data_IF_752293925294
#
_entry.id   IF_752293925294
#
_cell.length_a   1.000
_cell.length_b   1.000
_cell.length_c   1.000
_cell.angle_alpha   90.00
_cell.angle_beta   90.00
_cell.angle_gamma   90.00
#
_symmetry.space_group_name_H-M   'P 1'
#
loop_
_entity.id
_entity.type
_entity.pdbx_description
1 polymer ?
#
# COMPACT_ATOMS: atom_id res chain seq x y z
N UNK A 1 -12.96 13.81 -21.48
CA UNK A 1 -12.11 12.85 -22.57
C UNK A 1 -11.18 13.79 -23.24
N UNK A 2 -10.30 13.01 -23.46
CA UNK A 2 -8.93 14.41 -24.33
C UNK A 2 -9.61 13.93 -25.42
N UNK A 3 -9.95 12.74 -26.41
CA UNK A 3 -9.97 12.29 -27.70
C UNK A 3 -10.97 13.37 -28.38
N UNK A 4 -12.27 12.90 -27.41
CA UNK A 4 -13.46 13.60 -27.86
C UNK A 4 -13.96 15.08 -27.63
N UNK A 5 -12.44 15.52 -26.67
CA UNK A 5 -12.86 17.31 -26.40
C UNK A 5 -14.47 17.27 -25.68
N UNK A 6 -15.03 16.31 -24.71
CA UNK A 6 -16.05 16.64 -24.22
C UNK A 6 -16.02 15.92 -22.73
N UNK A 7 -17.08 16.54 -21.95
CA UNK A 7 -17.10 16.10 -20.72
C UNK A 7 -18.53 14.52 -20.85
N UNK A 8 -17.81 13.61 -19.74
CA UNK A 8 -18.62 12.67 -19.78
C UNK A 8 -18.93 12.35 -18.63
N UNK A 9 -19.93 11.87 -17.83
CA UNK A 9 -20.53 11.22 -16.36
C UNK A 9 -20.61 9.92 -16.56
N UNK A 10 -19.41 9.52 -15.69
CA UNK A 10 -19.45 7.92 -15.74
C UNK A 10 -20.20 7.39 -14.31
N UNK A 11 -20.73 6.40 -14.68
CA UNK A 11 -21.46 5.72 -13.30
C UNK A 11 -20.23 5.12 -12.52
N UNK A 12 -20.54 4.20 -11.59
CA UNK A 12 -19.57 3.97 -10.97
C UNK A 12 -19.08 1.79 -11.64
N UNK A 13 -20.23 1.38 -12.31
CA UNK A 13 -20.23 0.53 -13.25
C UNK A 13 -19.27 0.43 -14.20
N UNK A 14 -19.09 1.78 -14.93
CA UNK A 14 -18.59 2.04 -16.09
C UNK A 14 -16.86 2.79 -15.36
N UNK A 15 -16.60 2.23 -14.58
CA UNK A 15 -15.44 3.03 -14.37
C UNK A 15 -13.98 1.98 -14.04
N UNK A 16 -15.00 0.07 -14.03
CA UNK A 16 -13.98 -0.71 -14.24
C UNK A 16 -13.38 -1.09 -13.16
N UNK A 17 -13.51 -0.45 -11.81
CA UNK A 17 -12.68 -0.31 -10.39
C UNK A 17 -12.26 -1.85 -10.16
N UNK A 18 -10.90 -2.42 -10.34
CA UNK A 18 -10.83 -3.72 -9.64
C UNK A 18 -9.18 -3.39 -8.67
N UNK A 19 -8.51 -4.22 -7.88
CA UNK A 19 -7.66 -3.87 -7.41
C UNK A 19 -6.52 -3.35 -8.17
N UNK A 20 -6.14 -2.21 -8.44
CA UNK A 20 -4.99 -1.24 -8.72
C UNK A 20 -5.83 -0.83 -9.72
N UNK A 21 -6.57 -0.96 -10.51
CA UNK A 21 -6.96 -0.96 -11.71
C UNK A 21 -8.42 0.04 -11.79
N UNK A 22 -8.34 1.03 -13.19
CA UNK A 22 -9.49 1.28 -13.50
C UNK A 22 -9.30 1.44 -14.79
N UNK A 23 -10.67 2.06 -15.60
CA UNK A 23 -10.60 2.44 -17.20
C UNK A 23 -9.91 3.88 -17.00
N UNK A 24 -9.01 4.96 -15.86
CA UNK A 24 -8.60 5.97 -15.96
C UNK A 24 -7.03 5.38 -16.01
N UNK A 25 -6.89 4.42 -16.26
CA UNK A 25 -5.55 4.32 -16.37
C UNK A 25 -5.10 3.38 -17.82
N UNK A 26 -6.52 3.30 -19.12
CA UNK A 26 -5.83 2.55 -20.30
C UNK A 26 -6.25 3.77 -21.08
N UNK A 27 -7.65 4.35 -20.43
CA UNK A 27 -8.13 5.35 -21.29
C UNK A 27 -8.00 7.13 -21.37
N UNK A 28 -8.07 7.80 -22.05
CA UNK A 28 -7.35 9.62 -22.48
C UNK A 28 -8.44 10.10 -21.51
N UNK A 29 -8.94 9.63 -20.21
CA UNK A 29 -9.68 10.40 -19.00
C UNK A 29 -8.62 11.73 -18.70
N UNK A 30 -8.98 12.67 -18.48
CA UNK A 30 -8.66 13.42 -17.09
C UNK A 30 -10.24 13.67 -15.99
N UNK A 31 -9.79 13.25 -15.00
CA UNK A 31 -10.45 13.16 -13.90
C UNK A 31 -10.91 14.79 -13.27
N UNK A 32 -12.65 15.29 -13.59
CA UNK A 32 -12.27 16.69 -13.04
C UNK A 32 -13.35 17.14 -11.76
N UNK A 33 -14.36 16.07 -11.83
CA UNK A 33 -14.91 15.93 -10.54
C UNK A 33 -15.48 14.12 -10.22
N UNK A 34 -15.64 14.59 -8.76
CA UNK A 34 -15.82 12.90 -8.51
C UNK A 34 -17.20 13.06 -7.15
N UNK A 35 -18.11 12.34 -7.83
CA UNK A 35 -19.51 12.40 -6.82
C UNK A 35 -19.62 11.35 -5.71
N UNK A 36 -19.89 11.71 -4.61
CA UNK A 36 -19.52 10.54 -3.65
C UNK A 36 -21.38 10.37 -3.03
N UNK A 37 -21.70 9.02 -2.76
CA UNK A 37 -22.72 8.85 -2.43
C UNK A 37 -22.07 8.07 -1.07
N UNK A 38 -23.04 9.12 0.38
CA UNK A 38 -22.87 8.50 1.60
C UNK A 38 -23.77 8.01 2.37
N UNK A 39 -24.02 6.86 3.15
CA UNK A 39 -25.24 6.28 3.52
C UNK A 39 -24.88 6.77 5.09
N UNK A 40 -26.05 6.63 5.69
CA UNK A 40 -25.72 7.62 7.02
C UNK A 40 -25.38 6.18 7.63
N UNK A 41 -24.43 5.97 8.33
CA UNK A 41 -23.33 5.09 9.46
C UNK A 41 -23.60 5.32 10.82
N UNK A 42 -24.51 3.86 10.85
CA UNK A 42 -25.00 3.70 12.35
C UNK A 42 -23.79 3.19 13.47
N UNK A 43 -22.85 2.40 13.06
CA UNK A 43 -21.68 2.04 13.51
C UNK A 43 -20.53 2.65 12.94
N UNK A 44 -18.95 3.40 13.72
CA UNK A 44 -17.82 3.86 13.45
C UNK A 44 -16.96 2.06 12.91
N UNK A 45 -16.46 1.63 11.94
CA UNK A 45 -15.81 0.74 11.61
C UNK A 45 -13.90 1.37 12.22
N UNK A 46 -14.05 0.86 13.55
CA UNK A 46 -12.99 0.56 14.19
C UNK A 46 -11.44 -0.70 13.96
N UNK A 47 -11.72 -1.54 12.92
CA UNK A 47 -11.49 -2.96 12.80
C UNK A 47 -9.86 -2.85 11.99
N UNK A 48 -9.42 -1.31 12.04
CA UNK A 48 -8.14 -0.99 11.55
C UNK A 48 -7.11 -1.19 12.15
N UNK A 49 -5.69 -2.33 12.38
CA UNK A 49 -4.92 -2.16 13.94
C UNK A 49 -4.63 -1.12 14.24
N UNK A 50 -4.37 -0.83 15.58
CA UNK A 50 -3.87 0.12 16.57
C UNK A 50 -5.53 1.65 16.88
N UNK A 51 -6.33 1.52 16.31
CA UNK A 51 -6.82 2.79 16.58
C UNK A 51 -7.62 2.32 17.83
N UNK A 52 -8.24 1.12 18.22
CA UNK A 52 -8.79 0.85 20.13
C UNK A 52 -7.41 0.82 20.69
N UNK A 53 -6.09 0.87 20.63
CA UNK A 53 -5.37 0.86 21.09
C UNK A 53 -4.40 2.48 21.71
N UNK A 54 -4.86 3.49 20.52
CA UNK A 54 -4.91 4.60 20.97
C UNK A 54 -6.28 4.95 21.54
N UNK A 55 -7.66 4.98 21.50
CA UNK A 55 -8.54 5.32 21.63
C UNK A 55 -8.55 4.79 23.66
N UNK A 56 -7.64 3.66 23.67
CA UNK A 56 -7.84 3.24 25.12
C UNK A 56 -6.57 4.50 26.09
N UNK A 57 -5.58 4.24 25.20
CA UNK A 57 -4.05 5.27 25.72
C UNK A 57 -4.47 6.86 25.77
N UNK A 58 -5.41 7.11 24.99
CA UNK A 58 -5.91 8.49 24.90
C UNK A 58 -7.40 8.41 26.28
N UNK A 59 -7.53 7.20 27.63
CA UNK A 59 -7.90 7.01 28.12
C UNK A 59 -9.43 7.42 27.68
N UNK A 60 -10.32 7.56 26.36
CA UNK A 60 -11.77 7.49 25.59
C UNK A 60 -12.26 6.47 25.76
N UNK A 61 -13.62 6.45 26.25
CA UNK A 61 -14.85 5.43 25.93
C UNK A 61 -14.80 5.16 24.09
N UNK A 62 -14.65 4.37 24.21
CA UNK A 62 -14.53 3.33 22.69
C UNK A 62 -16.07 3.63 21.90
N UNK A 63 -17.51 3.67 23.07
CA UNK A 63 -18.22 3.90 22.50
C UNK A 63 -19.26 4.98 22.48
N UNK A 64 -18.53 6.48 22.91
CA UNK A 64 -18.21 7.54 23.07
C UNK A 64 -17.82 8.22 21.83
N UNK A 65 -16.98 7.53 20.79
CA UNK A 65 -15.68 8.13 20.07
C UNK A 65 -16.93 8.44 18.82
N UNK A 66 -16.67 9.78 18.34
CA UNK A 66 -17.56 10.55 16.70
C UNK A 66 -16.87 10.41 15.69
N UNK A 67 -17.43 10.60 15.00
CA UNK A 67 -17.06 10.37 13.11
C UNK A 67 -15.58 10.79 13.10
N UNK A 68 -15.46 12.14 13.53
CA UNK A 68 -14.47 13.34 13.75
C UNK A 68 -13.29 13.34 14.21
N UNK A 69 -13.63 12.11 15.85
CA UNK A 69 -12.46 12.00 16.52
C UNK A 69 -11.65 10.75 16.00
N UNK A 70 -12.58 10.00 15.19
CA UNK A 70 -11.97 8.79 14.71
C UNK A 70 -11.28 9.37 13.56
N UNK A 71 -11.44 9.93 12.37
CA UNK A 71 -10.81 10.73 11.71
C UNK A 71 -9.47 11.25 12.10
N UNK A 72 -9.19 11.59 13.27
CA UNK A 72 -8.28 12.46 13.62
C UNK A 72 -7.35 11.09 14.40
N UNK A 73 -7.76 10.01 14.87
CA UNK A 73 -6.93 9.03 15.30
C UNK A 73 -6.40 8.10 14.74
N UNK A 74 -7.16 8.13 13.22
CA UNK A 74 -6.77 7.55 11.88
C UNK A 74 -5.62 8.66 11.27
N UNK A 75 -5.79 9.61 11.45
CA UNK A 75 -4.56 10.66 11.13
C UNK A 75 -3.18 10.07 11.78
N UNK A 76 -3.48 10.60 13.31
CA UNK A 76 -2.33 10.09 13.78
C UNK A 76 -1.79 8.67 14.16
N UNK A 77 -2.59 7.88 13.94
CA UNK A 77 -1.84 6.53 13.70
C UNK A 77 -1.03 6.39 12.18
N UNK A 78 -1.54 7.27 10.75
CA UNK A 78 -1.24 7.22 9.90
C UNK A 78 0.20 7.91 9.88
N UNK A 79 0.31 9.11 10.68
CA UNK A 79 1.34 10.12 10.92
C UNK A 79 2.58 9.53 11.81
N UNK A 80 2.23 8.95 12.78
CA UNK A 80 3.28 7.87 13.20
C UNK A 80 4.12 6.96 12.54
N UNK A 81 3.15 6.51 11.46
CA UNK A 81 3.68 5.06 10.68
C UNK A 81 4.60 5.20 9.02
N UNK A 82 3.71 6.41 8.93
CA UNK A 82 4.11 7.00 7.18
C UNK A 82 5.34 8.26 7.10
N UNK A 83 6.52 8.44 6.50
CA UNK A 83 7.07 9.91 6.75
C UNK A 83 6.37 10.87 6.03
N UNK A 84 6.58 12.10 6.11
CA UNK A 84 6.08 13.00 5.39
C UNK A 84 6.81 13.17 4.31
N UNK A 85 6.00 12.84 3.28
CA UNK A 85 6.52 13.59 1.51
C UNK A 85 7.78 15.24 1.73
N UNK A 86 7.16 15.50 2.26
CA UNK A 86 7.34 17.37 2.60
C UNK A 86 9.06 17.00 3.11
N UNK A 87 8.81 16.09 4.10
CA UNK A 87 10.17 16.54 5.05
C UNK A 87 11.11 14.92 4.48
N UNK A 88 11.09 14.25 4.26
CA UNK A 88 12.01 12.88 3.69
C UNK A 88 11.18 12.29 2.49
N UNK A 89 11.49 12.99 1.32
CA UNK A 89 10.80 12.45 -0.29
C UNK A 89 10.82 10.95 -0.12
N UNK A 90 9.37 10.77 -0.83
CA UNK A 90 8.90 9.66 -1.07
C UNK A 90 7.66 9.20 -1.85
N UNK A 91 7.39 8.32 -2.59
CA UNK A 91 6.57 8.01 -3.01
C UNK A 91 5.34 7.20 -2.88
N UNK A 92 5.07 6.80 -1.48
CA UNK A 92 4.47 6.14 -0.50
C UNK A 92 4.98 4.77 -0.87
N UNK A 93 3.71 3.66 -0.85
CA UNK A 93 4.37 2.13 -1.43
C UNK A 93 5.12 2.27 -2.74
N UNK A 94 5.84 1.68 -2.31
CA UNK A 94 6.76 1.15 -3.45
C UNK A 94 6.23 -0.04 -4.48
N UNK A 95 5.80 -0.99 -3.80
CA UNK A 95 5.34 -2.16 -4.41
C UNK A 95 3.68 -2.38 -3.80
N UNK A 96 3.62 -3.15 -4.96
CA UNK A 96 1.90 -3.27 -5.10
C UNK A 96 1.67 -4.86 -4.01
N UNK A 97 0.64 -4.91 -3.31
CA UNK A 97 0.76 -6.43 -2.71
C UNK A 97 0.20 -7.31 -4.22
N UNK A 98 1.24 -8.38 -4.15
CA UNK A 98 0.87 -9.60 -4.74
C UNK A 98 -0.23 -10.01 -4.91
N UNK A 99 -1.13 -10.59 -5.72
CA UNK A 99 -1.90 -11.66 -6.21
C UNK A 99 -1.44 -12.76 -6.48
N UNK A 100 -1.60 -14.26 -6.28
CA UNK A 100 -0.48 -15.21 -6.56
C UNK A 100 -1.41 -16.43 -6.38
N UNK A 101 -1.52 -17.63 -6.87
CA UNK A 101 -1.91 -18.85 -6.47
C UNK A 101 -1.26 -19.31 -5.04
N UNK A 102 -1.59 -19.37 -4.09
CA UNK A 102 -1.36 -19.84 -2.83
C UNK A 102 0.07 -21.24 -3.17
N UNK A 103 -0.22 -21.89 -4.03
CA UNK A 103 0.31 -22.96 -4.22
C UNK A 103 2.04 -22.99 -4.90
N UNK A 104 1.60 -21.38 -5.71
CA UNK A 104 3.56 -21.30 -6.00
C UNK A 104 4.12 -20.57 -4.96
N UNK A 105 3.75 -19.91 -4.24
CA UNK A 105 4.54 -19.06 -3.01
C UNK A 105 5.51 -20.45 -2.30
N UNK A 106 6.57 -20.14 -2.45
CA UNK A 106 8.04 -20.78 -1.33
C UNK A 106 8.32 -20.50 -0.45
N UNK A 107 8.87 -21.17 0.69
CA UNK A 107 8.95 -21.35 1.88
C UNK A 107 10.42 -21.65 2.47
N UNK A 108 11.05 -21.22 1.46
CA UNK A 108 12.38 -21.60 2.26
C UNK A 108 12.98 -21.55 3.62
N UNK A 109 13.10 -20.14 3.51
CA UNK A 109 13.53 -20.14 5.10
C UNK A 109 12.67 -19.68 6.01
N UNK A 110 11.41 -19.26 6.08
CA UNK A 110 10.14 -19.12 6.84
C UNK A 110 8.86 -19.62 6.45
N UNK A 111 8.35 -19.55 7.32
CA UNK A 111 6.90 -20.25 7.24
C UNK A 111 5.79 -19.59 6.57
N UNK A 112 4.59 -20.23 6.33
CA UNK A 112 3.51 -19.42 5.61
C UNK A 112 3.12 -18.75 7.08
N UNK A 113 3.27 -18.68 8.22
CA UNK A 113 2.45 -18.21 9.64
C UNK A 113 3.33 -16.90 9.42
N UNK A 114 4.70 -16.44 9.10
CA UNK A 114 5.28 -15.82 8.96
C UNK A 114 4.85 -14.77 8.16
N UNK A 115 4.20 -14.86 7.39
CA UNK A 115 3.69 -13.82 6.00
C UNK A 115 2.63 -13.22 6.12
N UNK A 116 1.95 -12.27 6.02
CA UNK A 116 0.84 -11.57 5.89
C UNK A 116 -0.41 -11.90 4.82
N UNK A 117 -1.30 -13.23 4.71
CA UNK A 117 -2.01 -13.67 3.59
C UNK A 117 -3.30 -13.12 3.89
N UNK A 118 -4.02 -12.54 2.65
CA UNK A 118 -5.63 -12.29 2.83
C UNK A 118 -6.16 -13.02 1.76
N UNK A 119 -7.42 -13.78 1.80
CA UNK A 119 -8.74 -14.57 0.61
C UNK A 119 -8.54 -13.27 -0.17
N UNK A 120 -8.22 -13.63 -1.24
CA UNK A 120 -8.84 -13.19 -2.55
C UNK A 120 -9.69 -13.53 -3.59
N UNK A 121 -9.81 -14.84 -3.90
CA UNK A 121 -10.91 -15.71 -4.27
C UNK A 121 -10.70 -17.12 -4.65
N UNK A 122 -11.14 -17.53 -4.85
CA UNK A 122 -11.10 -19.20 -5.04
C UNK A 122 -10.28 -19.68 -4.74
N UNK A 123 -8.82 -19.14 -5.52
CA UNK A 123 -7.30 -20.22 -6.02
C UNK A 123 -6.63 -18.83 -5.72
N UNK A 124 -6.88 -17.73 -5.54
CA UNK A 124 -5.69 -17.05 -5.51
C UNK A 124 -5.81 -16.18 -3.44
N UNK A 125 -4.24 -16.37 -3.38
CA UNK A 125 -4.22 -15.31 -2.03
C UNK A 125 -3.73 -13.54 -2.41
N UNK A 126 -3.98 -12.42 -1.56
CA UNK A 126 -3.51 -11.75 -1.77
C UNK A 126 -2.32 -11.43 -0.62
N UNK A 127 -0.71 -11.10 -0.70
CA UNK A 127 -0.01 -11.53 -0.05
C UNK A 127 0.99 -9.85 0.21
N UNK A 128 1.12 -9.80 1.61
CA UNK A 128 1.29 -8.25 1.92
C UNK A 128 3.07 -8.14 2.12
N UNK A 129 3.13 -7.42 0.89
CA UNK A 129 4.66 -6.95 0.34
C UNK A 129 5.63 -6.40 1.14
N UNK A 130 5.30 -5.54 2.15
CA UNK A 130 5.78 -4.83 2.78
C UNK A 130 6.32 -6.12 4.15
N UNK A 131 5.61 -7.18 4.73
CA UNK A 131 6.07 -8.12 5.35
C UNK A 131 7.08 -9.40 4.44
N UNK A 132 6.90 -9.20 3.12
CA UNK A 132 7.59 -9.98 2.28
C UNK A 132 9.39 -9.26 2.87
N UNK A 133 9.14 -7.65 2.65
CA UNK A 133 10.89 -6.93 2.45
C UNK A 133 11.18 -6.98 3.97
N UNK A 134 9.83 -6.57 5.10
CA UNK A 134 10.74 -7.02 6.35
C UNK A 134 11.49 -7.89 6.79
N UNK A 135 10.80 -9.29 6.11
CA UNK A 135 11.79 -10.52 5.95
C UNK A 135 13.00 -10.75 5.72
N UNK A 136 12.83 -10.36 4.25
CA UNK A 136 14.46 -10.82 3.50
C UNK A 136 15.45 -9.36 3.56
N UNK A 137 14.79 -8.21 4.54
CA UNK A 137 15.65 -7.52 4.95
C UNK A 137 17.36 -7.27 5.25
N UNK A 138 17.88 -8.34 6.16
CA UNK A 138 19.24 -8.63 6.15
C UNK A 138 20.07 -9.05 5.12
N UNK A 139 19.06 -10.00 3.80
CA UNK A 139 19.73 -10.23 2.80
C UNK A 139 19.70 -9.02 2.08
N UNK A 140 19.02 -7.79 2.04
CA UNK A 140 19.66 -6.75 0.94
C UNK A 140 20.66 -6.14 1.79
N UNK A 141 21.07 -5.23 0.13
CA UNK A 141 21.90 -4.53 0.19
C UNK A 141 22.16 -3.53 0.92
N UNK A 142 23.36 -3.01 1.62
CA UNK A 142 23.31 -2.12 2.71
C UNK A 142 22.65 -0.51 1.95
N UNK A 143 22.80 -0.67 0.87
CA UNK A 143 21.93 0.38 -0.12
C UNK A 143 20.50 0.77 -0.05
N UNK A 144 19.91 -0.73 -0.26
CA UNK A 144 18.78 -0.81 0.07
C UNK A 144 18.21 -0.82 1.27
N UNK A 145 18.68 -1.32 2.12
CA UNK A 145 18.64 -1.40 3.74
C UNK A 145 17.83 0.30 4.28
N UNK A 146 19.55 1.24 4.21
CA UNK A 146 20.02 2.76 4.11
C UNK A 146 18.63 3.53 3.87
N UNK A 147 17.97 3.82 2.62
CA UNK A 147 16.75 4.17 1.86
C UNK A 147 15.69 2.90 1.76
N UNK A 148 15.29 2.33 2.45
CA UNK A 148 13.90 1.74 3.28
C UNK A 148 13.18 2.57 4.79
N UNK A 149 12.34 3.32 4.46
CA UNK A 149 11.27 3.35 5.73
C UNK A 149 11.76 2.18 7.24
N UNK A 150 12.17 3.15 7.97
CA UNK A 150 12.35 2.20 9.52
C UNK A 150 10.75 1.78 9.95
N UNK A 151 9.84 1.96 9.81
CA UNK A 151 8.61 1.74 10.14
C UNK A 151 7.84 1.55 9.10
N UNK A 152 8.41 1.30 7.92
CA UNK A 152 7.37 0.89 6.62
C UNK A 152 8.12 0.41 5.44
N UNK A 153 8.46 -0.55 5.31
CA UNK A 153 9.67 -1.45 4.85
C UNK A 153 9.13 -1.38 3.12
N UNK A 154 7.39 -0.99 2.77
CA UNK A 154 6.99 -0.69 1.47
C UNK A 154 7.97 0.45 0.69
N UNK A 155 7.91 1.58 1.64
CA UNK A 155 8.55 2.99 1.23
C UNK A 155 10.01 3.17 1.24
N UNK A 156 10.26 3.41 -0.01
CA UNK A 156 11.87 3.60 -0.18
C UNK A 156 11.80 4.87 -0.31
N UNK A 157 12.61 5.33 0.68
CA UNK A 157 12.86 7.32 1.14
C UNK A 157 14.20 7.69 0.16
N UNK A 158 14.05 8.65 -0.56
CA UNK A 158 15.38 9.74 -1.14
C UNK A 158 15.82 10.59 -0.04
N UNK A 159 15.61 9.93 1.23
CA UNK A 159 16.42 11.31 2.19
C UNK A 159 18.18 11.03 2.15
N UNK A 160 19.05 10.34 1.04
CA UNK A 160 20.04 10.07 0.63
C UNK A 160 20.35 11.04 -0.26
N UNK A 161 19.07 11.87 -1.03
CA UNK A 161 19.19 12.56 -2.73
C UNK A 161 19.39 11.40 -3.53
N UNK A 162 19.39 10.63 -3.46
CA UNK A 162 19.51 9.11 -4.69
C UNK A 162 18.67 9.76 -5.67
N UNK A 163 19.30 9.20 -6.96
CA UNK A 163 18.76 9.51 -8.63
C UNK A 163 17.96 8.48 -8.89
N UNK A 164 17.19 8.48 -10.16
CA UNK A 164 16.24 7.73 -10.57
C UNK A 164 17.24 6.29 -10.88
N UNK A 165 18.24 5.92 -11.30
CA UNK A 165 18.99 4.53 -11.14
C UNK A 165 19.39 3.91 -10.24
N UNK A 166 19.54 4.61 -8.78
CA UNK A 166 19.44 4.18 -7.96
C UNK A 166 18.36 4.19 -7.45
N UNK A 167 17.19 4.41 -7.41
CA UNK A 167 16.05 3.64 -7.14
C UNK A 167 15.60 2.84 -7.76
N UNK A 168 15.83 2.83 -8.53
CA UNK A 168 15.74 1.52 -9.82
C UNK A 168 16.46 0.47 -9.29
N UNK A 169 18.22 0.15 -8.92
CA UNK A 169 18.51 -0.96 -8.40
C UNK A 169 18.53 -1.11 -6.90
N UNK A 170 17.98 -0.43 -6.06
CA UNK A 170 17.31 -0.96 -5.13
C UNK A 170 15.77 -1.69 -5.18
N UNK A 171 15.40 -0.69 -6.08
CA UNK A 171 13.90 -1.74 -6.25
C UNK A 171 14.31 -3.23 -6.87
N UNK A 172 15.26 -3.51 -7.68
CA UNK A 172 15.65 -5.04 -8.64
C UNK A 172 16.44 -5.57 -7.03
N UNK A 173 17.15 -4.79 -6.24
CA UNK A 173 17.64 -5.84 -5.30
C UNK A 173 16.59 -6.36 -4.18
N UNK A 174 15.45 -6.22 -4.16
CA UNK A 174 14.43 -5.85 -3.02
C UNK A 174 13.87 -7.13 -4.14
N UNK A 175 13.23 -7.14 -5.39
CA UNK A 175 12.71 -7.47 -6.23
C UNK A 175 13.27 -9.57 -6.59
N UNK A 176 14.54 -9.44 -6.36
CA UNK A 176 15.27 -10.53 -6.28
C UNK A 176 14.89 -10.94 -5.53
N UNK A 177 15.76 -10.76 -4.05
CA UNK A 177 15.36 -11.05 -3.14
C UNK A 177 14.33 -11.50 -2.40
N UNK A 178 12.83 -11.33 -2.91
CA UNK A 178 12.06 -11.95 -2.67
C UNK A 178 11.27 -12.85 -3.42
N UNK A 179 11.65 -12.72 -5.01
CA UNK A 179 11.50 -13.63 -5.50
C UNK A 179 12.19 -15.22 -5.37
N UNK A 180 13.55 -15.24 -5.14
CA UNK A 180 14.32 -15.94 -4.46
C UNK A 180 14.23 -16.80 -3.25
N UNK A 181 13.18 -16.27 -2.56
CA UNK A 181 12.64 -16.46 -1.25
C UNK A 181 11.41 -16.91 -1.05
N UNK A 182 10.87 -16.55 -2.01
CA UNK A 182 8.70 -17.10 -1.84
C UNK A 182 8.80 -17.41 -2.97
N UNK A 183 9.16 -17.30 -4.43
CA UNK A 183 8.69 -17.16 -5.18
C UNK A 183 7.87 -16.23 -6.02
N UNK A 184 7.95 -14.89 -5.60
CA UNK A 184 7.10 -14.15 -6.16
C UNK A 184 7.90 -12.62 -6.42
N UNK A 185 7.25 -12.10 -7.70
CA UNK A 185 7.74 -11.14 -8.48
C UNK A 185 6.20 -10.03 -7.66
N UNK A 186 7.54 -9.07 -6.78
CA UNK A 186 6.62 -7.56 -6.81
C UNK A 186 6.95 -6.69 -8.71
N UNK A 187 5.50 -5.76 -8.06
CA UNK A 187 5.17 -5.16 -8.77
C UNK A 187 5.81 -3.57 -7.97
N UNK A 188 6.30 -2.81 -9.46
CA UNK A 188 6.39 -1.30 -8.75
C UNK A 188 4.42 -0.60 -9.10
N UNK A 189 4.46 -0.18 -8.08
CA UNK A 189 3.25 0.59 -8.06
C UNK A 189 2.93 2.29 -8.59
N UNK A 190 4.18 3.05 -8.32
CA UNK A 190 4.64 4.31 -9.27
C UNK A 190 4.75 4.18 -10.27
N UNK A 191 4.22 5.20 -11.27
CA UNK A 191 4.23 5.27 -12.86
C UNK A 191 5.75 5.68 -12.61
N UNK A 192 6.19 4.84 -13.48
CA UNK A 192 7.86 5.71 -14.11
C UNK A 192 7.49 6.58 -15.46
N UNK A 193 7.78 7.44 -15.32
CA UNK A 193 7.93 8.25 -16.58
C UNK A 193 9.15 8.52 -17.27
#
# INVERSE_FOLDING_TARGET
DFEDKTFKKLLKDQCDFAYRSSIFQTKPYFIIDIDFEFNHIQELNMNYKGIRRLIYAQNKDIKSITSKELGMIISELRDSKLPNPKIVPNVGSFFKNPIINEKNISYNNFKKEDLIIWDHDKSNVKVGAGRLIELIKSSLKQESIDNLHSNHALIITNKNNINYDEVIKISLDIQSKVYEEFNIHLEIEPTIL
#
